data_IF_916339060121
#
_entry.id   IF_916339060121
#
_cell.length_a   1.000
_cell.length_b   1.000
_cell.length_c   1.000
_cell.angle_alpha   90.00
_cell.angle_beta   90.00
_cell.angle_gamma   90.00
#
_symmetry.space_group_name_H-M   'P 1'
#
loop_
_entity.id
_entity.type
_entity.pdbx_description
1 polymer ?
#
# COMPACT_ATOMS: atom_id res chain seq x y z
N UNK A 1 40.29 1.74 -32.12
CA UNK A 1 40.80 1.63 -30.80
C UNK A 1 39.71 3.07 -30.24
N UNK A 2 39.36 2.97 -29.44
CA UNK A 2 38.64 3.31 -28.05
C UNK A 2 39.25 2.88 -26.64
N UNK A 3 39.38 3.78 -25.75
CA UNK A 3 39.99 3.83 -24.70
C UNK A 3 38.84 2.78 -23.30
N UNK A 4 39.50 2.12 -22.85
CA UNK A 4 39.11 1.25 -22.14
C UNK A 4 38.24 2.46 -20.41
N UNK A 5 37.26 2.02 -20.09
CA UNK A 5 36.19 2.38 -19.35
C UNK A 5 36.76 1.96 -18.01
N UNK A 6 36.77 2.88 -16.96
CA UNK A 6 37.43 2.33 -15.58
C UNK A 6 36.46 1.53 -14.91
N UNK A 7 36.94 0.21 -13.86
CA UNK A 7 36.18 -0.20 -13.05
C UNK A 7 35.42 0.72 -12.12
N UNK A 8 34.20 -0.04 -12.44
CA UNK A 8 33.29 0.88 -10.80
C UNK A 8 33.96 -0.28 -9.78
N UNK A 9 33.51 0.71 -8.71
CA UNK A 9 34.17 0.41 -7.03
C UNK A 9 33.73 -1.09 -6.88
N UNK A 10 34.00 -2.35 -6.97
CA UNK A 10 33.58 -3.71 -6.41
C UNK A 10 32.90 -3.36 -4.55
N UNK A 11 33.37 -2.79 -4.07
CA UNK A 11 32.70 -2.07 -2.31
C UNK A 11 31.54 -1.83 -2.56
N UNK A 12 30.76 -1.17 -3.49
CA UNK A 12 28.96 -1.20 -3.46
C UNK A 12 28.33 -2.55 -3.48
N UNK A 13 28.95 -3.33 -4.35
CA UNK A 13 28.30 -4.61 -4.74
C UNK A 13 28.41 -4.95 -2.99
N UNK A 14 29.25 -4.61 -2.16
CA UNK A 14 29.69 -5.76 -0.65
C UNK A 14 28.31 -4.83 0.24
N UNK A 15 28.59 -3.75 -0.09
CA UNK A 15 27.75 -2.68 0.89
C UNK A 15 25.95 -3.21 0.66
N UNK A 16 25.84 -3.40 -0.55
CA UNK A 16 24.35 -3.87 -1.27
C UNK A 16 23.73 -5.34 -0.48
N UNK A 17 24.88 -6.54 -0.47
CA UNK A 17 24.57 -7.59 -0.04
C UNK A 17 24.43 -7.62 1.74
N UNK A 18 25.23 -7.13 2.14
CA UNK A 18 25.15 -6.53 3.95
C UNK A 18 24.07 -5.91 4.56
N UNK A 19 23.06 -5.24 3.14
CA UNK A 19 21.56 -4.61 3.35
C UNK A 19 20.62 -5.59 3.68
N UNK A 20 20.96 -6.97 2.70
CA UNK A 20 20.22 -7.88 2.59
C UNK A 20 19.83 -8.92 4.20
N UNK A 21 20.99 -8.60 4.63
CA UNK A 21 20.86 -10.00 6.19
C UNK A 21 20.74 -8.99 7.21
N UNK A 22 19.96 -8.06 7.10
CA UNK A 22 19.43 -7.67 8.28
C UNK A 22 18.04 -8.06 8.97
N UNK A 23 18.44 -9.23 9.16
CA UNK A 23 17.21 -10.13 9.94
C UNK A 23 15.89 -9.45 11.05
N UNK A 24 15.27 -9.36 11.43
CA UNK A 24 14.40 -8.53 12.62
C UNK A 24 14.70 -9.55 13.64
N UNK A 25 15.64 -9.10 14.35
CA UNK A 25 15.95 -9.92 15.88
C UNK A 25 14.27 -9.57 16.35
N UNK A 26 13.00 -10.46 15.89
CA UNK A 26 12.09 -10.51 16.98
C UNK A 26 12.51 -11.18 17.99
N UNK A 27 12.39 -10.91 19.45
CA UNK A 27 12.12 -11.60 20.59
C UNK A 27 10.94 -12.59 20.57
N UNK A 28 11.16 -13.64 21.35
CA UNK A 28 9.15 -14.66 21.67
C UNK A 28 9.93 -14.69 23.41
N UNK A 29 8.51 -14.94 23.55
CA UNK A 29 8.06 -14.58 24.69
C UNK A 29 6.96 -15.86 25.42
N UNK A 30 7.51 -16.49 25.83
CA UNK A 30 6.88 -17.77 26.33
C UNK A 30 6.26 -17.11 27.80
N UNK A 31 4.54 -17.32 27.37
CA UNK A 31 3.71 -17.33 28.04
C UNK A 31 2.94 -18.25 29.21
N UNK A 32 3.09 -19.67 28.58
CA UNK A 32 3.15 -20.71 29.43
C UNK A 32 3.96 -22.18 28.78
N UNK A 33 4.23 -23.02 29.44
CA UNK A 33 4.70 -23.77 29.83
C UNK A 33 3.93 -25.36 30.57
N UNK A 34 3.44 -26.45 29.60
CA UNK A 34 2.47 -27.16 30.53
C UNK A 34 2.81 -28.67 29.71
N UNK A 35 2.71 -29.67 30.43
CA UNK A 35 2.52 -31.17 30.27
C UNK A 35 1.36 -31.76 30.30
N UNK A 36 0.59 -32.10 28.91
CA UNK A 36 -0.55 -32.32 28.87
C UNK A 36 -0.67 -33.68 28.15
N UNK A 37 -1.76 -34.30 28.65
CA UNK A 37 -2.14 -35.83 28.28
C UNK A 37 -3.09 -35.48 27.06
N UNK A 38 -3.13 -36.10 25.83
CA UNK A 38 -4.04 -35.83 24.77
C UNK A 38 -4.72 -36.90 24.48
N UNK A 39 -5.69 -37.42 25.01
CA UNK A 39 -6.29 -38.78 24.03
C UNK A 39 -7.48 -38.42 23.12
N UNK A 40 -6.91 -39.39 21.80
CA UNK A 40 -7.98 -39.37 20.75
C UNK A 40 -8.78 -40.77 21.15
N UNK A 41 -9.84 -40.14 20.96
CA UNK A 41 -10.33 -41.65 20.66
C UNK A 41 -11.00 -41.74 19.15
N UNK A 42 -10.71 -43.31 18.73
CA UNK A 42 -11.15 -43.29 17.52
C UNK A 42 -12.94 -43.76 17.27
N UNK A 43 -13.13 -43.05 16.48
CA UNK A 43 -15.06 -42.69 16.16
C UNK A 43 -15.14 -44.05 15.04
N UNK A 44 -15.47 -45.21 16.24
CA UNK A 44 -15.66 -46.28 15.93
C UNK A 44 -16.81 -46.73 17.13
N UNK A 45 -17.77 -47.67 17.18
CA UNK A 45 -18.24 -48.32 18.30
C UNK A 45 -17.13 -49.21 19.46
N UNK A 46 -16.93 -48.91 20.09
CA UNK A 46 -15.55 -49.90 20.71
C UNK A 46 -14.38 -48.78 20.43
N UNK A 47 -13.79 -47.80 20.39
CA UNK A 47 -12.94 -46.68 20.15
C UNK A 47 -12.17 -47.36 20.88
N UNK A 48 -10.97 -47.84 20.73
CA UNK A 48 -9.64 -48.01 21.25
C UNK A 48 -9.01 -46.07 21.63
N UNK A 49 -9.06 -45.49 22.82
CA UNK A 49 -8.62 -44.06 23.22
C UNK A 49 -7.01 -44.35 23.38
N UNK A 50 -6.58 -43.67 22.34
CA UNK A 50 -4.85 -43.68 22.36
C UNK A 50 -4.81 -42.35 23.12
N UNK A 51 -4.02 -41.74 23.67
CA UNK A 51 -3.37 -41.10 24.91
C UNK A 51 -1.78 -40.89 24.89
N UNK A 52 -1.29 -40.09 24.03
CA UNK A 52 -0.10 -39.64 24.16
C UNK A 52 0.10 -38.36 25.07
N UNK A 53 1.64 -38.23 25.79
CA UNK A 53 1.85 -37.36 26.54
C UNK A 53 2.65 -36.20 25.76
N UNK A 54 2.41 -35.00 25.64
CA UNK A 54 2.47 -33.72 24.94
C UNK A 54 3.05 -32.86 25.80
N UNK A 55 4.33 -32.27 25.91
CA UNK A 55 4.44 -31.07 26.37
C UNK A 55 4.71 -29.97 25.42
N UNK A 56 4.26 -28.82 26.25
CA UNK A 56 4.47 -27.36 25.38
C UNK A 56 5.19 -26.32 26.09
N UNK A 57 5.50 -25.44 25.39
CA UNK A 57 6.31 -24.42 25.45
C UNK A 57 6.96 -23.60 24.30
N UNK A 58 6.80 -22.53 24.17
CA UNK A 58 8.08 -21.87 22.76
C UNK A 58 8.83 -20.73 22.44
N UNK A 59 10.11 -20.81 22.68
CA UNK A 59 10.92 -20.24 21.95
C UNK A 59 12.69 -20.61 21.69
N UNK A 60 13.37 -20.81 20.85
CA UNK A 60 14.30 -21.58 20.49
C UNK A 60 14.50 -23.03 21.55
N UNK A 61 13.33 -23.56 21.37
CA UNK A 61 13.37 -24.61 22.51
C UNK A 61 13.91 -25.66 22.20
N UNK A 62 14.94 -26.15 22.59
CA UNK A 62 15.77 -27.17 23.29
C UNK A 62 14.80 -28.73 23.86
N UNK A 63 13.89 -29.23 23.04
CA UNK A 63 13.45 -30.52 23.88
C UNK A 63 14.07 -31.43 24.22
N UNK A 64 14.02 -32.14 25.21
CA UNK A 64 14.96 -33.29 25.67
C UNK A 64 13.57 -34.40 25.34
N UNK A 65 14.04 -35.50 24.67
CA UNK A 65 12.93 -36.75 24.64
C UNK A 65 13.87 -37.84 25.51
N UNK A 66 13.40 -37.79 26.55
CA UNK A 66 14.26 -38.71 27.60
C UNK A 66 13.40 -40.59 26.83
N UNK A 67 12.60 -40.63 26.48
CA UNK A 67 11.70 -41.98 25.70
C UNK A 67 11.15 -42.33 24.60
N UNK A 68 11.80 -42.64 23.52
CA UNK A 68 10.98 -43.29 22.78
C UNK A 68 10.74 -44.43 23.39
N UNK A 69 9.14 -45.14 22.87
CA UNK A 69 8.94 -46.35 23.70
C UNK A 69 9.20 -46.88 22.21
N UNK A 70 9.90 -47.45 21.30
CA UNK A 70 10.38 -48.28 20.92
C UNK A 70 10.92 -49.67 21.47
N UNK A 71 10.03 -50.88 21.02
CA UNK A 71 9.86 -52.10 22.26
C UNK A 71 11.14 -52.87 22.59
N UNK A 72 12.44 -51.92 22.52
CA UNK A 72 13.62 -52.95 22.96
C UNK A 72 14.80 -51.78 23.19
N UNK A 73 15.15 -50.89 23.32
CA UNK A 73 16.28 -50.27 23.70
C UNK A 73 16.17 -48.94 24.07
N UNK A 74 16.10 -48.62 25.66
CA UNK A 74 16.39 -47.40 26.47
C UNK A 74 17.44 -46.49 25.69
N UNK A 75 17.14 -45.66 23.93
CA UNK A 75 18.20 -44.70 23.75
C UNK A 75 18.14 -43.35 24.14
N UNK A 76 18.77 -43.08 25.01
CA UNK A 76 19.17 -41.36 25.34
C UNK A 76 19.32 -41.06 23.78
N UNK A 77 18.14 -39.73 23.13
CA UNK A 77 18.80 -39.13 21.82
C UNK A 77 20.11 -38.28 22.37
N UNK A 78 21.20 -38.41 21.95
CA UNK A 78 22.38 -37.39 22.08
C UNK A 78 22.27 -36.41 21.86
N UNK A 79 21.22 -35.79 20.59
CA UNK A 79 20.98 -34.17 20.22
C UNK A 79 19.40 -34.29 20.50
N UNK A 80 19.47 -33.16 21.10
CA UNK A 80 18.23 -32.80 21.27
C UNK A 80 17.18 -32.16 20.24
N UNK A 81 15.68 -32.33 19.78
CA UNK A 81 15.16 -31.63 18.27
C UNK A 81 15.32 -29.94 19.00
N UNK A 82 15.97 -28.73 18.26
CA UNK A 82 15.80 -27.53 17.93
C UNK A 82 15.05 -27.11 17.37
N UNK A 83 14.01 -26.00 17.85
CA UNK A 83 13.03 -25.38 17.19
C UNK A 83 13.10 -23.98 16.97
N UNK A 84 13.10 -23.77 16.38
CA UNK A 84 13.25 -22.05 15.20
C UNK A 84 12.08 -21.37 15.10
N UNK A 85 11.66 -20.17 15.48
CA UNK A 85 10.45 -19.90 15.03
C UNK A 85 10.25 -18.09 14.49
N UNK A 86 10.25 -18.01 13.27
CA UNK A 86 10.38 -17.11 12.38
C UNK A 86 9.57 -16.41 12.12
N UNK A 87 8.79 -14.94 12.36
CA UNK A 87 8.08 -14.51 11.65
C UNK A 87 7.82 -13.52 10.61
N UNK A 88 7.39 -13.68 9.56
CA UNK A 88 7.73 -12.47 8.43
C UNK A 88 6.52 -11.41 8.88
N UNK A 89 7.12 -10.49 7.88
CA UNK A 89 7.01 -9.18 8.04
C UNK A 89 5.20 -9.07 7.81
N UNK A 90 4.32 -8.40 8.65
CA UNK A 90 3.20 -8.43 8.69
C UNK A 90 2.79 -7.22 7.49
N UNK A 91 1.63 -7.29 6.92
CA UNK A 91 1.00 -6.64 5.95
C UNK A 91 -0.51 -6.59 6.33
N UNK A 92 -1.38 -5.46 5.88
CA UNK A 92 -2.69 -5.39 5.95
C UNK A 92 -3.15 -5.03 4.24
N UNK A 93 -4.09 -6.78 4.09
CA UNK A 93 -4.48 -7.16 2.53
C UNK A 93 -5.64 -6.17 2.79
N UNK A 94 -6.28 -5.70 1.39
CA UNK A 94 -7.44 -4.77 1.13
C UNK A 94 -7.80 -5.51 -0.20
N UNK A 95 -9.36 -6.23 -0.23
CA UNK A 95 -9.95 -6.88 -1.25
C UNK A 95 -10.16 -5.59 -2.31
N UNK A 96 -10.00 -5.66 -3.26
CA UNK A 96 -10.49 -4.69 -4.58
C UNK A 96 -11.44 -5.16 -5.43
N UNK A 97 -12.41 -4.31 -5.06
CA UNK A 97 -13.63 -4.36 -6.15
C UNK A 97 -13.36 -3.77 -7.66
N UNK A 98 -13.18 -3.81 -9.04
CA UNK A 98 -12.95 -2.96 -9.88
C UNK A 98 -14.76 -2.19 -10.05
N UNK A 99 -14.58 -1.12 -10.11
CA UNK A 99 -15.86 -0.37 -10.55
C UNK A 99 -16.05 0.26 -11.99
N UNK A 100 -15.03 1.04 -12.47
CA UNK A 100 -15.22 1.58 -14.03
C UNK A 100 -13.66 2.29 -14.14
N UNK A 101 -13.37 2.50 -15.39
CA UNK A 101 -12.16 3.49 -15.90
C UNK A 101 -13.15 4.90 -15.71
N UNK A 102 -11.92 5.73 -15.53
CA UNK A 102 -11.78 7.32 -15.44
C UNK A 102 -10.59 7.99 -16.14
N UNK A 103 -11.41 9.32 -16.55
CA UNK A 103 -10.07 9.72 -17.50
C UNK A 103 -8.99 10.66 -16.63
N UNK A 104 -7.71 10.44 -17.01
CA UNK A 104 -6.72 11.66 -15.97
C UNK A 104 -6.84 13.12 -16.11
N UNK A 105 -7.50 13.24 -17.06
CA UNK A 105 -7.49 14.58 -17.66
C UNK A 105 -8.71 15.22 -18.72
N UNK A 106 -9.79 15.40 -18.35
CA UNK A 106 -10.89 15.77 -19.72
C UNK A 106 -10.49 16.77 -19.58
N UNK A 107 -10.42 17.16 -21.68
CA UNK A 107 -10.35 18.54 -22.25
C UNK A 107 -11.51 18.88 -22.61
N UNK A 108 -11.67 20.19 -22.42
CA UNK A 108 -12.74 21.40 -23.04
C UNK A 108 -11.80 21.71 -24.68
N UNK A 109 -12.28 21.21 -25.77
CA UNK A 109 -11.78 21.64 -26.96
C UNK A 109 -12.92 22.80 -27.27
N UNK A 110 -12.38 24.03 -28.18
CA UNK A 110 -13.09 24.37 -29.01
C UNK A 110 -12.85 24.84 -30.70
N UNK A 111 -13.81 25.34 -30.58
CA UNK A 111 -13.35 25.57 -32.49
C UNK A 111 -14.21 26.56 -32.85
N UNK A 112 -13.81 28.09 -33.35
CA UNK A 112 -13.96 28.79 -33.93
C UNK A 112 -14.74 28.62 -35.40
N UNK A 113 -16.30 28.36 -35.83
CA UNK A 113 -16.71 28.08 -36.79
C UNK A 113 -17.91 29.20 -36.96
N UNK A 114 -18.65 28.73 -38.22
CA UNK A 114 -19.56 29.42 -38.99
C UNK A 114 -20.88 28.44 -39.59
N UNK A 115 -22.04 28.70 -38.94
CA UNK A 115 -23.17 27.96 -39.36
C UNK A 115 -23.33 26.76 -38.21
N UNK A 116 -22.61 26.86 -36.81
CA UNK A 116 -22.23 25.53 -35.84
C UNK A 116 -23.97 25.18 -35.56
N UNK A 117 -24.24 23.74 -35.89
CA UNK A 117 -25.08 23.22 -35.41
C UNK A 117 -24.89 22.03 -34.51
N UNK A 118 -25.59 21.13 -33.52
CA UNK A 118 -25.25 20.23 -32.79
C UNK A 118 -25.17 18.97 -33.86
N UNK A 119 -25.80 18.79 -34.93
CA UNK A 119 -25.44 17.67 -35.79
C UNK A 119 -24.74 18.06 -37.05
N UNK A 120 -23.77 19.11 -36.97
CA UNK A 120 -22.77 19.41 -37.84
C UNK A 120 -21.87 18.30 -37.93
N UNK A 121 -20.93 18.43 -39.26
CA UNK A 121 -19.68 17.37 -39.48
C UNK A 121 -18.61 18.32 -38.75
N UNK A 122 -17.79 16.96 -39.10
CA UNK A 122 -16.39 17.87 -38.87
C UNK A 122 -15.87 18.55 -40.16
N UNK A 123 -16.24 18.67 -41.36
CA UNK A 123 -16.05 19.90 -42.13
C UNK A 123 -16.52 21.52 -41.50
N UNK A 124 -17.63 21.55 -40.41
CA UNK A 124 -17.93 22.47 -39.91
C UNK A 124 -17.41 22.49 -38.20
N UNK A 125 -17.44 21.20 -37.48
CA UNK A 125 -16.72 21.44 -36.22
C UNK A 125 -15.26 20.69 -35.72
N UNK A 126 -14.63 20.54 -37.06
CA UNK A 126 -13.45 19.66 -37.09
C UNK A 126 -13.40 18.78 -35.61
N UNK A 127 -12.91 18.82 -34.91
CA UNK A 127 -12.51 18.06 -33.69
C UNK A 127 -13.73 17.73 -32.68
N UNK A 128 -14.59 18.58 -33.02
CA UNK A 128 -15.63 18.66 -32.22
C UNK A 128 -16.79 18.09 -32.94
N UNK A 129 -16.52 17.24 -33.49
CA UNK A 129 -17.64 16.70 -34.40
C UNK A 129 -18.34 15.18 -33.32
N UNK A 130 -19.64 14.89 -33.06
CA UNK A 130 -20.13 14.00 -32.64
C UNK A 130 -19.49 12.79 -32.51
N UNK A 131 -19.37 11.92 -31.32
CA UNK A 131 -18.62 11.02 -31.36
C UNK A 131 -19.81 9.29 -31.45
N UNK A 132 -18.76 8.46 -32.25
CA UNK A 132 -19.98 7.03 -32.54
C UNK A 132 -18.97 6.03 -31.55
N UNK A 133 -19.91 5.06 -30.99
CA UNK A 133 -19.32 3.66 -30.93
C UNK A 133 -19.02 3.15 -31.67
N UNK A 134 -17.65 1.66 -31.64
CA UNK A 134 -17.38 1.02 -32.95
C UNK A 134 -18.77 -0.01 -33.65
N UNK A 135 -19.88 0.23 -33.21
CA UNK A 135 -20.61 -0.38 -33.71
C UNK A 135 -21.92 0.40 -34.42
N UNK A 136 -21.09 1.49 -34.97
CA UNK A 136 -22.01 3.16 -35.48
C UNK A 136 -23.00 3.50 -34.28
N UNK A 137 -23.42 3.03 -33.29
CA UNK A 137 -24.49 4.13 -32.67
C UNK A 137 -23.65 5.23 -31.71
N UNK A 138 -24.53 6.11 -31.42
CA UNK A 138 -24.24 7.31 -31.32
C UNK A 138 -23.88 7.57 -29.85
N UNK A 139 -22.84 8.54 -29.72
CA UNK A 139 -22.29 8.39 -27.80
C UNK A 139 -23.70 9.47 -27.57
N UNK A 140 -24.37 9.54 -26.77
CA UNK A 140 -25.47 10.76 -26.65
C UNK A 140 -24.76 11.56 -25.98
N UNK A 141 -25.21 13.06 -26.10
CA UNK A 141 -24.25 14.35 -25.54
C UNK A 141 -22.92 14.44 -25.61
N UNK A 142 -22.70 13.88 -26.70
CA UNK A 142 -21.14 13.87 -27.70
C UNK A 142 -20.61 15.13 -28.25
N UNK A 143 -22.24 15.49 -29.07
CA UNK A 143 -22.47 16.52 -29.70
C UNK A 143 -21.33 17.68 -29.61
N UNK A 144 -21.22 18.50 -30.41
CA UNK A 144 -20.90 19.87 -29.84
C UNK A 144 -22.26 20.84 -29.23
N UNK A 145 -21.71 21.83 -28.06
CA UNK A 145 -22.27 22.97 -27.43
C UNK A 145 -21.91 24.00 -28.32
N UNK A 146 -22.72 24.92 -29.19
CA UNK A 146 -22.42 26.05 -30.30
C UNK A 146 -22.94 26.96 -29.33
N UNK A 147 -21.92 27.98 -28.67
CA UNK A 147 -21.95 29.19 -28.50
C UNK A 147 -21.98 30.33 -29.45
N UNK A 148 -22.81 31.86 -28.83
CA UNK A 148 -22.47 33.04 -29.63
C UNK A 148 -21.12 33.69 -30.00
N UNK A 149 -20.44 34.13 -31.48
CA UNK A 149 -19.42 34.86 -30.86
C UNK A 149 -19.41 36.27 -29.99
N UNK A 150 -18.62 36.83 -29.21
CA UNK A 150 -18.24 37.75 -28.99
C UNK A 150 -17.35 38.23 -27.46
N UNK A 151 -17.01 39.24 -27.26
CA UNK A 151 -16.19 39.22 -26.32
C UNK A 151 -16.25 38.47 -24.56
N UNK A 152 -17.82 38.91 -24.14
CA UNK A 152 -18.24 38.19 -23.05
C UNK A 152 -18.98 37.30 -23.07
N UNK A 153 -17.78 36.03 -23.26
CA UNK A 153 -18.47 34.59 -23.77
C UNK A 153 -17.63 33.63 -23.32
N UNK A 154 -17.95 32.36 -22.91
CA UNK A 154 -17.20 31.21 -22.76
C UNK A 154 -15.63 30.97 -23.15
N UNK A 155 -15.33 31.49 -24.88
CA UNK A 155 -14.19 31.95 -25.21
C UNK A 155 -14.46 33.56 -26.09
N UNK A 156 -13.60 34.29 -25.41
CA UNK A 156 -13.55 35.75 -26.88
C UNK A 156 -13.37 35.39 -27.65
N UNK A 157 -14.20 35.56 -28.99
CA UNK A 157 -14.03 35.89 -29.96
C UNK A 157 -14.79 36.95 -31.61
N UNK A 158 -14.44 36.97 -31.79
CA UNK A 158 -14.59 37.74 -32.92
C UNK A 158 -16.01 37.35 -34.06
N UNK A 159 -17.07 38.38 -33.77
CA UNK A 159 -18.12 38.66 -34.77
C UNK A 159 -17.63 38.39 -35.92
N UNK A 160 -17.01 39.04 -36.81
CA UNK A 160 -16.71 39.39 -38.09
C UNK A 160 -17.49 40.48 -38.20
N UNK A 161 -17.21 41.10 -39.55
CA UNK A 161 -18.76 41.97 -40.39
C UNK A 161 -19.50 41.59 -41.04
N UNK A 162 -20.73 42.62 -41.20
CA UNK A 162 -21.81 42.42 -41.56
C UNK A 162 -21.79 41.47 -43.20
N UNK A 163 -21.23 41.83 -43.92
CA UNK A 163 -20.44 40.61 -45.23
C UNK A 163 -20.36 39.47 -44.76
N UNK A 164 -19.55 39.00 -44.10
CA UNK A 164 -19.21 37.87 -43.73
C UNK A 164 -20.51 37.17 -43.43
N UNK A 165 -21.00 37.71 -42.15
CA UNK A 165 -22.52 37.02 -41.46
C UNK A 165 -23.52 36.61 -43.10
N UNK A 166 -23.53 37.78 -43.83
CA UNK A 166 -24.24 37.57 -44.85
C UNK A 166 -24.13 36.32 -46.18
N UNK A 167 -22.61 35.89 -46.38
CA UNK A 167 -22.41 35.18 -47.50
C UNK A 167 -21.80 33.65 -46.65
N UNK A 168 -21.22 33.80 -45.28
CA UNK A 168 -20.54 32.85 -44.78
C UNK A 168 -21.62 31.97 -43.58
N UNK A 169 -22.61 33.07 -42.56
CA UNK A 169 -23.32 32.87 -41.77
C UNK A 169 -23.11 33.01 -40.73
N UNK A 170 -23.33 33.01 -40.08
CA UNK A 170 -23.29 33.30 -38.03
C UNK A 170 -22.03 32.91 -37.85
N UNK A 171 -21.05 33.34 -37.13
CA UNK A 171 -19.76 33.45 -36.47
C UNK A 171 -20.08 32.16 -35.29
N UNK A 172 -19.60 31.45 -34.53
CA UNK A 172 -20.21 31.10 -33.52
C UNK A 172 -18.87 30.01 -32.79
N UNK A 173 -18.50 29.59 -31.77
CA UNK A 173 -17.34 28.95 -31.08
C UNK A 173 -18.09 27.33 -30.59
N UNK A 174 -18.10 26.10 -31.43
CA UNK A 174 -18.63 25.17 -30.51
C UNK A 174 -17.34 24.65 -29.86
N UNK A 175 -18.11 23.98 -28.56
CA UNK A 175 -17.47 23.25 -27.43
C UNK A 175 -17.64 22.03 -27.54
N UNK A 176 -17.01 21.05 -27.15
CA UNK A 176 -16.92 19.57 -26.77
C UNK A 176 -15.62 18.96 -25.82
N UNK A 177 -16.24 18.38 -25.41
CA UNK A 177 -15.40 17.50 -23.96
C UNK A 177 -14.83 16.62 -25.13
N UNK A 178 -13.70 16.03 -24.80
CA UNK A 178 -12.65 14.93 -25.26
C UNK A 178 -11.89 14.46 -24.07
N UNK A 179 -11.29 13.16 -24.06
CA UNK A 179 -10.63 12.72 -23.19
C UNK A 179 -9.29 12.19 -23.74
N UNK A 180 -8.65 12.80 -23.99
CA UNK A 180 -7.27 12.06 -24.50
C UNK A 180 -6.30 12.49 -23.10
N UNK A 181 -5.49 11.58 -23.76
CA UNK A 181 -4.20 10.75 -22.88
C UNK A 181 -4.55 9.42 -22.26
N UNK A 182 -3.97 9.56 -20.79
CA UNK A 182 -3.80 8.14 -19.44
C UNK A 182 -5.60 8.46 -19.17
N UNK A 183 -5.26 6.78 -19.02
CA UNK A 183 -6.67 6.32 -17.91
C UNK A 183 -6.36 5.81 -16.91
N UNK A 184 -7.22 5.60 -16.49
CA UNK A 184 -7.14 5.04 -14.55
C UNK A 184 -8.25 4.28 -14.56
N UNK A 185 -7.92 3.14 -13.23
CA UNK A 185 -8.84 2.18 -13.30
C UNK A 185 -9.67 2.91 -11.36
N UNK A 186 -10.48 2.76 -11.69
CA UNK A 186 -11.02 2.83 -10.01
C UNK A 186 -11.35 1.50 -9.39
N UNK A 187 -10.96 1.67 -8.07
CA UNK A 187 -11.34 0.25 -7.22
C UNK A 187 -12.35 0.25 -5.99
N UNK A 188 -12.99 0.26 -5.62
CA UNK A 188 -13.70 -0.30 -4.18
C UNK A 188 -13.01 -0.94 -3.35
N UNK A 189 -12.34 -0.59 -2.12
CA UNK A 189 -11.56 -0.89 -0.79
C UNK A 189 -12.85 -1.65 -0.45
N UNK A 190 -12.50 -2.93 -0.61
CA UNK A 190 -13.38 -3.70 0.54
C UNK A 190 -12.86 -3.91 2.26
N UNK A 191 -13.54 -5.54 2.48
CA UNK A 191 -12.85 -6.14 3.96
C UNK A 191 -10.93 -5.78 3.80
N UNK A 192 -10.68 -5.39 4.81
CA UNK A 192 -9.11 -5.36 5.79
C UNK A 192 -8.91 -6.95 6.21
N UNK A 193 -8.21 -7.82 5.90
CA UNK A 193 -7.62 -8.45 6.43
C UNK A 193 -5.99 -8.35 6.77
N UNK A 194 -5.59 -9.43 7.97
CA UNK A 194 -4.10 -9.42 7.98
C UNK A 194 -3.83 -10.45 7.56
N UNK A 195 -2.14 -10.43 7.13
CA UNK A 195 -1.11 -11.57 6.19
C UNK A 195 -0.29 -11.18 6.91
N UNK A 196 0.70 -12.89 7.53
CA UNK A 196 1.97 -12.83 8.04
C UNK A 196 2.27 -13.92 7.54
N UNK A 197 3.15 -14.78 7.55
CA UNK A 197 3.46 -16.20 7.71
C UNK A 197 4.94 -16.27 9.23
N UNK A 198 4.66 -17.57 9.69
CA UNK A 198 5.60 -17.85 10.66
C UNK A 198 5.98 -19.42 10.31
N UNK A 199 7.17 -19.24 10.35
CA UNK A 199 8.01 -20.39 9.55
C UNK A 199 8.74 -21.11 11.09
N UNK A 200 8.20 -22.22 11.50
CA UNK A 200 8.85 -22.89 12.47
C UNK A 200 9.38 -24.39 11.69
N UNK A 201 10.54 -24.24 11.97
CA UNK A 201 11.89 -25.48 11.69
C UNK A 201 11.84 -25.46 12.91
N UNK A 202 12.18 -27.23 12.71
CA UNK A 202 12.39 -28.14 13.90
C UNK A 202 13.74 -29.30 13.15
N UNK A 203 14.76 -28.81 13.82
CA UNK A 203 16.32 -29.82 13.64
C UNK A 203 16.20 -31.05 14.55
N UNK A 204 16.42 -32.18 13.97
CA UNK A 204 16.50 -33.52 14.69
C UNK A 204 18.26 -34.21 13.97
N UNK A 205 18.69 -33.99 14.93
CA UNK A 205 20.25 -34.20 14.09
C UNK A 205 20.90 -33.40 13.07
N UNK A 206 20.34 -33.97 11.72
CA UNK A 206 21.31 -33.63 10.61
C UNK A 206 19.81 -33.35 9.77
N UNK A 207 18.43 -33.98 10.43
CA UNK A 207 17.30 -33.55 9.73
C UNK A 207 16.88 -32.14 9.71
N UNK A 208 16.30 -31.36 8.90
CA UNK A 208 15.42 -30.36 8.96
C UNK A 208 13.83 -30.57 8.51
N UNK A 209 12.89 -30.19 9.50
CA UNK A 209 11.53 -30.00 8.96
C UNK A 209 11.38 -28.46 9.38
N UNK A 210 10.25 -28.19 8.25
CA UNK A 210 10.13 -26.61 8.21
C UNK A 210 8.19 -26.79 7.88
N UNK A 211 7.73 -26.30 9.08
CA UNK A 211 6.03 -26.03 8.73
C UNK A 211 5.82 -24.33 8.46
N UNK A 212 4.98 -24.45 7.80
CA UNK A 212 4.60 -22.46 7.80
C UNK A 212 2.97 -22.31 8.39
N UNK A 213 2.77 -21.70 8.74
CA UNK A 213 1.56 -21.15 9.38
C UNK A 213 0.57 -20.10 8.92
N UNK A 214 0.03 -19.48 8.80
CA UNK A 214 -0.53 -17.83 9.15
C UNK A 214 -2.14 -17.64 9.24
N UNK A 215 -2.69 -16.89 8.70
CA UNK A 215 -3.92 -16.32 9.01
C UNK A 215 -5.05 -17.22 8.18
N UNK A 216 -4.26 -18.34 6.76
CA UNK A 216 -4.53 -19.10 5.78
C UNK A 216 -5.16 -19.86 6.28
N UNK A 217 -3.62 -20.43 6.83
CA UNK A 217 -3.80 -21.99 7.37
C UNK A 217 -3.23 -21.77 8.56
N UNK A 218 -3.96 -22.17 9.95
CA UNK A 218 -4.07 -21.68 11.20
C UNK A 218 -3.51 -22.89 11.47
N UNK A 219 -3.40 -24.35 11.52
CA UNK A 219 -3.38 -25.40 12.02
C UNK A 219 -2.39 -26.19 11.24
N UNK A 220 -1.29 -26.61 11.27
CA UNK A 220 -0.35 -27.71 10.44
C UNK A 220 -0.01 -28.75 11.46
N UNK A 221 0.21 -30.00 10.99
CA UNK A 221 0.90 -30.90 11.21
C UNK A 221 1.91 -30.95 11.05
N UNK A 222 3.14 -31.71 11.41
CA UNK A 222 4.70 -32.37 10.75
C UNK A 222 4.09 -33.37 10.11
N UNK A 223 4.90 -33.96 9.39
CA UNK A 223 4.52 -35.17 8.65
C UNK A 223 4.79 -36.38 9.21
N UNK A 224 5.59 -35.81 10.54
CA UNK A 224 6.09 -37.44 11.65
C UNK A 224 4.79 -36.95 12.55
N UNK A 225 4.19 -36.55 12.64
CA UNK A 225 3.45 -36.29 14.06
C UNK A 225 3.44 -35.84 15.47
N UNK A 226 5.32 -35.38 14.71
CA UNK A 226 6.07 -34.74 16.15
C UNK A 226 5.58 -33.21 16.90
N UNK A 227 5.20 -32.85 15.65
CA UNK A 227 4.93 -31.06 15.63
C UNK A 227 3.46 -31.20 15.63
N UNK A 228 2.88 -30.06 16.15
CA UNK A 228 1.87 -29.40 15.98
C UNK A 228 1.50 -28.24 16.41
N UNK A 229 1.50 -27.13 15.07
CA UNK A 229 1.43 -25.96 15.23
C UNK A 229 0.46 -25.46 15.29
N UNK A 230 -0.56 -24.71 16.06
CA UNK A 230 -1.77 -23.97 15.71
C UNK A 230 -1.59 -22.96 16.55
N UNK A 231 -2.10 -21.36 15.23
CA UNK A 231 -1.85 -20.14 15.43
C UNK A 231 -3.16 -19.32 16.08
N UNK A 232 -3.73 -19.28 17.52
CA UNK A 232 -4.81 -19.08 18.05
C UNK A 232 -5.21 -17.48 17.72
N UNK A 233 -4.71 -17.04 17.82
CA UNK A 233 -4.64 -15.75 17.21
C UNK A 233 -3.93 -14.54 17.32
N UNK A 234 -3.97 -12.92 17.46
CA UNK A 234 -3.14 -11.69 17.47
C UNK A 234 -3.48 -10.97 18.38
N UNK A 235 -2.50 -10.89 19.29
CA UNK A 235 -2.92 -9.12 20.17
C UNK A 235 -3.10 -8.25 19.32
N UNK A 236 -3.95 -7.50 20.00
CA UNK A 236 -4.04 -6.07 19.64
C UNK A 236 -3.00 -5.29 19.61
N UNK A 237 -2.51 -4.57 18.50
CA UNK A 237 -1.85 -3.36 18.59
C UNK A 237 -2.36 -2.30 18.87
N UNK A 238 -1.21 -1.40 19.58
CA UNK A 238 -1.52 0.11 20.07
C UNK A 238 -1.61 1.22 18.75
N UNK A 239 -1.28 0.64 17.90
CA UNK A 239 -1.90 1.82 16.37
C UNK A 239 -3.00 0.91 15.71
N UNK A 240 -3.81 2.20 14.99
CA UNK A 240 -4.75 1.83 14.39
C UNK A 240 -4.12 1.50 12.63
N UNK A 241 -4.50 0.37 12.21
CA UNK A 241 -3.96 0.41 11.04
C UNK A 241 -5.14 1.23 10.31
N UNK A 242 -4.83 1.52 8.92
CA UNK A 242 -5.75 2.67 8.24
C UNK A 242 -7.01 1.64 7.74
N UNK A 243 -8.05 2.48 7.63
CA UNK A 243 -9.33 1.68 7.23
C UNK A 243 -9.95 3.02 6.15
N UNK A 244 -10.46 2.11 4.93
CA UNK A 244 -10.24 3.08 3.32
C UNK A 244 -11.75 3.32 3.00
N UNK A 245 -12.69 2.60 4.00
CA UNK A 245 -13.73 2.58 3.68
C UNK A 245 -14.63 3.35 2.30
N UNK A 246 -14.47 4.96 2.96
CA UNK A 246 -14.70 5.86 2.40
C UNK A 246 -13.70 6.36 0.86
N UNK A 247 -13.17 5.52 0.55
CA UNK A 247 -11.75 6.08 -0.19
C UNK A 247 -12.45 5.14 -1.63
N UNK A 248 -11.66 5.30 -2.75
CA UNK A 248 -11.03 4.54 -4.07
C UNK A 248 -9.57 4.29 -4.07
N UNK A 249 -9.29 3.21 -4.43
CA UNK A 249 -7.89 3.29 -5.32
C UNK A 249 -7.74 3.59 -6.62
N UNK A 250 -6.87 4.59 -6.70
CA UNK A 250 -6.90 4.78 -8.83
C UNK A 250 -5.86 4.22 -8.76
N UNK A 251 -5.51 3.56 -10.08
CA UNK A 251 -4.20 2.81 -10.50
C UNK A 251 -3.97 3.39 -12.02
N UNK A 252 -2.95 3.73 -12.58
CA UNK A 252 -2.98 3.61 -13.93
C UNK A 252 -3.47 2.16 -14.84
N UNK A 253 -4.06 2.99 -16.06
CA UNK A 253 -3.89 2.01 -16.83
C UNK A 253 -3.09 1.54 -17.61
N UNK A 254 -2.16 -0.02 -17.65
CA UNK A 254 -1.45 0.34 -18.08
C UNK A 254 -1.67 -0.29 -19.50
N UNK A 255 -2.86 -1.27 -20.24
CA UNK A 255 -3.39 -1.51 -21.48
C UNK A 255 -4.62 -1.07 -22.29
N UNK A 256 -4.55 -0.84 -23.33
CA UNK A 256 -5.19 -0.32 -24.26
C UNK A 256 -6.58 -0.74 -24.18
N UNK A 257 -7.18 -1.45 -23.69
CA UNK A 257 -8.26 -2.33 -23.73
C UNK A 257 -8.93 -1.99 -22.42
N UNK A 258 -10.08 -2.19 -22.70
CA UNK A 258 -11.40 -1.55 -22.02
C UNK A 258 -11.25 -2.53 -20.68
N UNK A 259 -11.78 -2.20 -19.50
CA UNK A 259 -12.56 -3.67 -18.91
C UNK A 259 -11.65 -3.47 -17.55
N UNK A 260 -11.43 -4.73 -16.89
CA UNK A 260 -10.96 -4.93 -16.00
C UNK A 260 -9.59 -4.95 -15.76
N UNK A 261 -8.54 -4.75 -15.30
CA UNK A 261 -7.29 -5.15 -15.07
C UNK A 261 -6.77 -6.58 -15.06
N UNK A 262 -5.43 -6.59 -16.11
CA UNK A 262 -4.90 -7.64 -15.49
C UNK A 262 -3.94 -7.60 -14.76
N UNK A 263 -3.17 -6.24 -14.40
CA UNK A 263 -2.52 -6.09 -13.86
C UNK A 263 -2.66 -4.28 -13.60
N UNK A 264 -1.78 -4.46 -11.95
CA UNK A 264 -2.32 -2.94 -11.62
C UNK A 264 -0.98 -2.44 -11.70
N UNK A 265 0.15 -2.52 -12.00
CA UNK A 265 1.14 -2.00 -12.02
C UNK A 265 2.11 -1.85 -10.51
N UNK A 266 3.30 -1.12 -10.69
CA UNK A 266 4.23 -1.25 -10.04
C UNK A 266 4.45 1.09 -9.91
N UNK A 267 4.06 1.13 -10.46
CA UNK A 267 3.63 2.46 -10.61
C UNK A 267 3.21 3.35 -8.98
N UNK A 268 3.48 3.30 -7.95
CA UNK A 268 3.04 3.55 -6.87
C UNK A 268 3.09 5.17 -6.84
N UNK A 269 3.72 6.18 -7.21
CA UNK A 269 3.67 7.28 -7.48
C UNK A 269 2.60 8.10 -8.28
N UNK A 270 1.74 7.27 -9.13
CA UNK A 270 0.61 7.47 -9.65
C UNK A 270 -0.74 7.01 -8.53
N UNK A 271 -0.41 5.83 -7.93
CA UNK A 271 -2.03 5.37 -7.39
C UNK A 271 -2.18 6.53 -6.00
N UNK A 272 -3.59 6.68 -6.28
CA UNK A 272 -3.89 7.58 -5.54
C UNK A 272 -4.91 6.87 -4.53
N UNK A 273 -5.29 7.47 -3.20
CA UNK A 273 -6.23 7.25 -2.39
C UNK A 273 -7.45 8.49 -2.53
N UNK A 274 -8.33 8.27 -3.02
CA UNK A 274 -9.52 9.60 -3.02
C UNK A 274 -10.91 9.10 -2.36
N UNK A 275 -11.49 10.01 -1.82
CA UNK A 275 -12.75 10.07 -0.98
C UNK A 275 -13.41 9.20 -2.34
N UNK A 276 -14.48 8.67 -1.44
CA UNK A 276 -15.73 8.49 -2.90
C UNK A 276 -16.56 9.43 -3.26
N UNK A 277 -16.79 10.37 -2.44
CA UNK A 277 -17.29 11.65 -2.25
C UNK A 277 -16.76 12.37 -4.36
N UNK A 278 -15.97 12.05 -3.72
CA UNK A 278 -14.81 13.13 -5.30
C UNK A 278 -15.17 12.70 -6.41
N UNK A 279 -15.94 11.10 -6.42
CA UNK A 279 -16.60 10.42 -7.86
C UNK A 279 -18.15 10.96 -8.71
N UNK A 280 -18.38 10.58 -9.33
CA UNK A 280 -19.27 10.74 -10.18
C UNK A 280 -19.66 10.02 -11.25
N UNK A 281 -20.64 9.51 -11.14
CA UNK A 281 -21.35 8.50 -12.38
C UNK A 281 -21.59 9.10 -13.94
N UNK A 282 -21.34 9.99 -14.20
CA UNK A 282 -21.12 10.79 -15.25
C UNK A 282 -22.16 12.32 -15.45
N UNK A 283 -22.94 12.38 -14.19
CA UNK A 283 -23.79 13.47 -14.25
C UNK A 283 -23.51 14.75 -13.44
N UNK A 284 -22.15 14.46 -12.60
CA UNK A 284 -22.23 15.79 -11.82
C UNK A 284 -20.85 16.58 -12.41
N UNK A 285 -20.95 18.02 -12.02
CA UNK A 285 -19.59 18.77 -12.76
C UNK A 285 -18.46 18.66 -11.58
N UNK A 286 -17.40 18.79 -12.18
CA UNK A 286 -16.42 19.39 -11.16
C UNK A 286 -15.91 17.82 -10.08
N UNK A 287 -16.86 16.60 -10.57
CA UNK A 287 -15.44 15.49 -9.70
C UNK A 287 -15.21 14.36 -11.02
N UNK A 288 -14.15 13.71 -10.66
CA UNK A 288 -13.29 12.88 -11.39
C UNK A 288 -14.47 11.79 -11.77
N UNK A 289 -14.62 11.57 -13.22
CA UNK A 289 -15.62 11.13 -14.10
C UNK A 289 -16.65 11.38 -14.72
N UNK A 290 -16.26 13.05 -14.34
CA UNK A 290 -17.34 13.75 -15.36
C UNK A 290 -17.86 13.24 -16.83
N UNK A 291 -18.83 13.17 -17.79
CA UNK A 291 -19.46 13.04 -18.54
C UNK A 291 -19.94 13.94 -19.03
N UNK A 292 -20.03 13.21 -20.19
CA UNK A 292 -21.02 14.54 -21.43
C UNK A 292 -21.85 15.06 -21.20
N UNK A 293 -22.68 14.34 -20.75
CA UNK A 293 -24.18 14.77 -19.99
C UNK A 293 -24.15 16.27 -19.48
N UNK A 294 -23.26 15.80 -17.94
CA UNK A 294 -22.37 16.83 -16.83
C UNK A 294 -21.88 18.21 -17.60
N UNK A 295 -21.55 17.52 -18.62
CA UNK A 295 -20.75 19.21 -19.26
C UNK A 295 -21.42 19.74 -20.63
N UNK A 296 -22.69 18.85 -21.10
CA UNK A 296 -23.61 19.71 -21.96
C UNK A 296 -24.31 20.59 -21.15
N UNK A 297 -25.08 19.53 -19.87
CA UNK A 297 -26.16 20.50 -19.24
C UNK A 297 -26.12 21.45 -18.17
N UNK A 298 -24.85 21.89 -18.37
CA UNK A 298 -24.40 23.40 -17.63
C UNK A 298 -25.27 24.75 -17.60
N UNK A 299 -25.58 25.14 -16.14
CA UNK A 299 -26.39 25.74 -16.23
C UNK A 299 -25.07 27.26 -16.66
N UNK A 300 -25.72 28.16 -18.11
CA UNK A 300 -25.09 29.04 -18.39
C UNK A 300 -23.82 28.46 -19.36
N UNK A 301 -23.82 27.55 -20.07
CA UNK A 301 -22.84 27.17 -20.79
C UNK A 301 -22.27 28.31 -21.61
N UNK A 302 -22.53 29.11 -22.39
CA UNK A 302 -21.70 30.37 -23.30
C UNK A 302 -21.24 31.67 -22.37
N UNK A 303 -21.90 31.56 -21.03
CA UNK A 303 -21.30 32.70 -20.60
C UNK A 303 -20.74 32.30 -19.12
N UNK A 304 -20.29 31.17 -19.12
CA UNK A 304 -19.28 30.36 -18.26
C UNK A 304 -18.12 30.52 -18.52
N UNK A 305 -17.16 29.75 -18.06
CA UNK A 305 -15.75 30.46 -18.12
C UNK A 305 -15.68 28.96 -19.08
N UNK A 306 -14.00 29.25 -19.58
CA UNK A 306 -13.41 28.01 -20.19
C UNK A 306 -12.98 27.26 -19.23
N UNK A 307 -13.26 25.31 -19.36
CA UNK A 307 -12.90 24.64 -18.81
C UNK A 307 -13.95 24.39 -17.30
N UNK A 308 -15.16 25.41 -17.52
CA UNK A 308 -16.03 24.50 -16.18
C UNK A 308 -16.32 23.28 -16.63
N UNK A 309 -16.77 23.10 -15.19
CA UNK A 309 -17.20 21.40 -15.24
C UNK A 309 -15.94 20.34 -15.35
N UNK A 310 -14.74 20.63 -15.59
CA UNK A 310 -13.99 20.36 -15.83
C UNK A 310 -12.78 20.10 -14.51
N UNK A 311 -13.10 20.58 -13.86
CA UNK A 311 -11.90 20.94 -12.37
C UNK A 311 -12.01 19.74 -11.35
N UNK A 312 -11.49 19.36 -10.40
CA UNK A 312 -11.02 18.82 -9.14
C UNK A 312 -10.88 16.84 -10.41
N UNK A 313 -9.84 16.88 -11.21
CA UNK A 313 -9.84 16.13 -11.74
C UNK A 313 -8.48 15.07 -11.19
N UNK A 314 -8.22 13.82 -11.58
CA UNK A 314 -7.33 13.32 -11.16
C UNK A 314 -5.64 13.92 -11.16
N UNK A 315 -5.51 14.63 -12.42
CA UNK A 315 -4.69 15.63 -12.69
C UNK A 315 -4.43 16.57 -11.31
N UNK A 316 -5.19 17.35 -11.09
CA UNK A 316 -5.51 17.99 -10.39
C UNK A 316 -5.03 17.83 -8.73
N UNK A 317 -5.15 16.76 -8.32
CA UNK A 317 -4.51 15.78 -6.68
C UNK A 317 -3.10 15.65 -6.83
N UNK A 318 -3.15 15.21 -7.95
CA UNK A 318 -1.87 14.58 -8.72
C UNK A 318 -0.59 15.48 -8.32
N UNK A 319 -1.29 16.60 -9.32
CA UNK A 319 -0.08 18.10 -8.96
C UNK A 319 -0.18 18.74 -7.88
N UNK A 320 -1.05 18.67 -7.46
CA UNK A 320 -1.21 19.44 -5.83
C UNK A 320 -0.16 18.24 -4.67
N UNK A 321 0.05 17.22 -4.93
CA UNK A 321 1.20 16.29 -4.27
C UNK A 321 2.23 16.48 -4.78
N UNK A 322 3.01 16.94 -5.83
CA UNK A 322 3.79 16.96 -6.53
C UNK A 322 4.38 18.05 -6.30
N UNK A 323 3.79 19.41 -5.91
CA UNK A 323 3.82 20.42 -5.11
C UNK A 323 4.30 20.31 -3.36
N UNK A 324 3.41 19.64 -3.18
CA UNK A 324 3.49 19.33 -1.58
C UNK A 324 4.97 18.54 -1.29
N UNK A 325 5.11 17.60 -2.38
CA UNK A 325 6.57 16.86 -2.11
C UNK A 325 7.48 17.80 -2.21
N UNK A 326 7.74 18.78 -3.36
CA UNK A 326 8.70 19.84 -3.90
C UNK A 326 9.11 20.39 -2.45
N UNK A 327 7.90 20.62 -1.62
CA UNK A 327 8.09 21.49 -0.65
C UNK A 327 8.18 20.49 0.78
N UNK A 328 9.22 19.06 0.59
CA UNK A 328 9.26 18.01 1.98
C UNK A 328 8.31 18.09 2.89
N UNK A 329 7.05 18.13 2.27
CA UNK A 329 5.54 18.08 3.01
C UNK A 329 5.10 16.04 2.42
N UNK A 330 4.97 15.78 3.44
CA UNK A 330 4.12 14.23 2.84
C UNK A 330 2.64 14.33 2.16
N UNK A 331 2.72 13.40 0.75
CA UNK A 331 1.36 14.06 -0.01
C UNK A 331 0.27 13.44 0.69
N UNK A 332 -0.66 14.05 0.00
CA UNK A 332 -1.66 13.67 1.11
C UNK A 332 -2.82 12.44 -0.19
N UNK A 333 -2.90 12.33 -1.46
CA UNK A 333 -3.73 11.52 -2.20
C UNK A 333 -2.97 10.05 -2.32
N UNK A 334 -1.63 10.50 -3.12
CA UNK A 334 -0.84 9.61 -3.45
C UNK A 334 0.01 8.46 -3.04
N UNK A 335 -0.39 7.16 -2.59
CA UNK A 335 0.06 6.01 -2.08
C UNK A 335 1.69 6.13 -1.05
N UNK A 336 2.36 6.06 -2.28
CA UNK A 336 4.07 6.67 -1.92
C UNK A 336 4.44 7.22 -1.19
N UNK A 337 5.21 7.37 -0.31
CA UNK A 337 5.76 8.38 0.80
C UNK A 337 4.85 8.54 2.18
N UNK A 338 3.18 7.56 1.87
CA UNK A 338 2.81 7.21 2.77
C UNK A 338 2.22 6.50 3.42
N UNK A 339 2.55 5.18 3.09
CA UNK A 339 2.53 3.93 3.26
C UNK A 339 4.41 3.44 2.57
N UNK A 340 4.18 2.31 3.89
CA UNK A 340 5.74 1.37 3.65
C UNK A 340 5.24 -0.09 3.05
N UNK A 341 6.20 -0.40 2.27
CA UNK A 341 5.84 -1.91 1.69
C UNK A 341 4.55 -1.80 0.41
N UNK A 342 4.54 -1.12 0.33
CA UNK A 342 3.06 -1.05 -0.53
C UNK A 342 3.05 -2.63 -1.56
N UNK A 343 1.96 -3.44 -1.98
CA UNK A 343 1.69 -4.48 -2.55
C UNK A 343 2.90 -5.45 -2.79
N UNK A 344 3.90 -5.32 -1.60
CA UNK A 344 5.25 -6.28 -1.45
C UNK A 344 5.00 -7.75 -0.61
N UNK A 345 3.26 -8.28 -0.70
CA UNK A 345 3.01 -9.04 0.06
C UNK A 345 2.59 -10.58 -1.23
N UNK A 346 3.13 -11.98 -0.56
CA UNK A 346 4.05 -13.21 -1.52
C UNK A 346 2.32 -13.01 -2.35
N UNK A 347 1.36 -12.79 -2.57
CA UNK A 347 0.14 -12.97 -3.33
C UNK A 347 -0.30 -12.32 -3.67
N UNK A 348 0.41 -11.18 -4.04
CA UNK A 348 -0.09 -9.47 -4.52
C UNK A 348 -0.85 -10.16 -6.12
N UNK A 349 -2.18 -9.93 -6.09
CA UNK A 349 -3.18 -9.91 -7.40
C UNK A 349 -3.56 -8.71 -7.73
N UNK A 350 -4.84 -8.63 -9.20
CA UNK A 350 -5.26 -7.32 -9.28
C UNK A 350 -6.35 -6.80 -8.29
N UNK A 351 -6.51 -8.06 -7.61
CA UNK A 351 -7.53 -8.03 -6.98
C UNK A 351 -7.22 -7.70 -5.47
N UNK A 352 -6.13 -7.33 -4.77
CA UNK A 352 -5.47 -6.71 -3.43
C UNK A 352 -4.43 -5.82 -3.50
N UNK A 353 -4.90 -4.67 -2.50
CA UNK A 353 -4.13 -3.67 -2.29
C UNK A 353 -3.52 -4.20 -1.43
N UNK A 354 -2.10 -4.05 -0.73
CA UNK A 354 -1.55 -4.20 0.49
C UNK A 354 -0.52 -3.06 1.02
N UNK A 355 -0.37 -2.78 2.54
CA UNK A 355 0.09 -1.82 2.81
C UNK A 355 1.24 -2.97 4.37
N UNK A 356 2.29 -2.39 3.92
CA UNK A 356 3.29 -2.67 5.21
C UNK A 356 2.45 -2.04 7.00
N UNK A 357 2.45 -3.35 7.99
CA UNK A 357 2.19 -2.53 9.14
C UNK A 357 3.21 -2.38 9.70
N UNK A 358 3.91 -1.58 10.25
CA UNK A 358 5.32 -0.56 10.68
C UNK A 358 5.06 -0.85 12.27
N UNK A 359 4.11 -1.14 12.52
CA UNK A 359 3.62 -1.84 14.08
C UNK A 359 3.72 -3.27 14.46
N UNK A 360 4.70 -3.52 15.44
CA UNK A 360 4.77 -4.59 15.81
C UNK A 360 3.49 -5.41 16.36
N UNK A 361 3.19 -6.45 15.80
CA UNK A 361 1.69 -7.62 15.91
C UNK A 361 2.51 -8.55 16.96
N UNK A 362 2.13 -8.91 17.66
CA UNK A 362 2.43 -10.03 18.69
C UNK A 362 1.36 -10.92 18.48
N UNK A 363 1.77 -12.55 17.73
CA UNK A 363 0.57 -13.68 17.41
C UNK A 363 0.83 -14.47 18.64
N UNK A 364 -0.12 -15.39 18.67
CA UNK A 364 -0.17 -15.95 19.86
C UNK A 364 -0.25 -17.81 19.14
N UNK A 365 0.95 -18.47 19.67
CA UNK A 365 1.25 -19.17 18.33
C UNK A 365 1.05 -20.74 20.20
N UNK A 366 0.60 -21.65 19.68
CA UNK A 366 0.48 -22.99 20.15
C UNK A 366 1.40 -23.88 19.65
N UNK A 367 1.87 -24.42 20.38
CA UNK A 367 3.01 -25.60 19.24
C UNK A 367 2.92 -26.61 20.50
N UNK A 368 2.43 -27.91 20.18
CA UNK A 368 2.23 -29.46 20.53
C UNK A 368 3.61 -30.54 20.39
N UNK A 369 4.17 -30.62 20.99
CA UNK A 369 5.22 -31.22 20.55
C UNK A 369 5.29 -32.95 21.53
N UNK A 370 5.32 -34.41 20.96
CA UNK A 370 5.63 -35.36 21.60
C UNK A 370 7.07 -35.44 21.83
N UNK A 371 7.05 -34.92 23.21
CA UNK A 371 8.42 -34.93 23.84
C UNK A 371 7.94 -35.04 25.94
N UNK A 372 9.03 -35.19 26.30
CA UNK A 372 8.73 -35.63 27.89
C UNK A 372 9.21 -34.00 28.60
N UNK A 373 10.58 -33.25 28.38
CA UNK A 373 10.60 -31.87 28.21
C UNK A 373 11.25 -31.15 27.67
N UNK A 374 10.82 -29.55 27.95
CA UNK A 374 11.54 -28.67 27.06
C UNK A 374 12.50 -27.66 27.57
N UNK A 375 13.34 -27.71 27.23
CA UNK A 375 14.56 -26.13 27.94
C UNK A 375 14.60 -25.09 26.67
N UNK A 376 14.23 -23.94 27.12
CA UNK A 376 14.51 -22.64 26.68
C UNK A 376 15.59 -22.11 26.56
N UNK A 377 16.59 -21.77 25.43
CA UNK A 377 17.48 -21.38 25.28
C UNK A 377 17.44 -19.67 24.46
N UNK A 378 17.57 -18.83 25.17
CA UNK A 378 17.58 -17.54 24.44
C UNK A 378 19.45 -17.18 24.14
N UNK A 379 19.92 -16.62 23.22
CA UNK A 379 20.84 -16.00 22.77
C UNK A 379 20.82 -14.27 23.52
N UNK A 380 21.80 -13.71 23.93
CA UNK A 380 22.22 -12.60 24.48
C UNK A 380 23.40 -11.94 23.61
N UNK A 381 23.41 -11.25 22.79
CA UNK A 381 24.04 -10.01 22.64
C UNK A 381 24.01 -8.70 23.00
N UNK A 382 25.39 -7.85 22.82
CA UNK A 382 25.61 -6.95 23.47
C UNK A 382 25.84 -6.32 22.07
N UNK A 383 25.28 -4.90 21.64
CA UNK A 383 25.69 -4.32 21.21
C UNK A 383 25.07 -2.69 21.00
N UNK A 384 26.19 -1.91 20.58
CA UNK A 384 26.08 -0.18 21.08
C UNK A 384 26.03 0.22 19.43
N UNK A 385 24.87 1.60 19.60
CA UNK A 385 24.67 2.00 19.31
C UNK A 385 25.64 3.09 18.67
N UNK A 386 26.10 2.45 17.00
CA UNK A 386 26.72 3.37 16.62
C UNK A 386 27.04 5.04 15.98
N UNK A 387 25.56 5.54 15.55
CA UNK A 387 25.23 6.94 15.41
C UNK A 387 23.49 7.37 15.25
N UNK A 388 22.94 8.17 16.05
CA UNK A 388 21.49 8.32 15.66
C UNK A 388 21.64 9.48 14.91
N UNK A 389 21.08 9.88 13.19
CA UNK A 389 21.38 11.03 12.55
C UNK A 389 19.59 11.27 12.69
N UNK A 390 19.72 12.66 12.90
CA UNK A 390 18.15 13.19 13.01
C UNK A 390 18.05 14.17 11.70
N UNK A 391 17.07 14.05 11.04
CA UNK A 391 17.27 15.21 9.82
C UNK A 391 16.09 16.07 10.34
N UNK A 392 16.50 17.08 10.90
CA UNK A 392 15.55 18.65 11.32
C UNK A 392 15.38 18.73 9.75
N UNK A 393 13.69 18.75 9.55
CA UNK A 393 13.62 19.85 9.14
C UNK A 393 13.46 21.09 9.29
N UNK A 394 14.44 22.30 8.86
CA UNK A 394 13.84 23.93 9.30
C UNK A 394 13.05 24.26 9.59
N UNK A 395 12.42 24.32 10.76
CA UNK A 395 11.75 25.00 11.23
C UNK A 395 12.45 26.64 11.39
N UNK A 396 11.76 27.37 10.76
CA UNK A 396 12.31 28.73 11.14
C UNK A 396 12.01 29.17 12.57
N UNK A 397 13.37 29.75 13.20
CA UNK A 397 13.94 29.97 13.86
C UNK A 397 13.19 31.61 14.41
N UNK A 398 11.78 31.35 14.80
CA UNK A 398 11.64 32.84 15.07
C UNK A 398 10.03 32.85 15.63
N UNK A 399 10.45 31.60 17.38
CA UNK A 399 10.07 31.79 18.64
C UNK A 399 10.23 31.31 19.43
N UNK A 400 11.28 30.53 19.81
CA UNK A 400 11.39 30.04 21.20
C UNK A 400 12.29 30.61 22.04
N UNK A 401 12.13 31.59 22.59
CA UNK A 401 12.25 32.26 24.19
C UNK A 401 10.97 32.22 25.56
N UNK A 402 11.64 30.86 25.73
CA UNK A 402 10.94 30.25 26.89
C UNK A 402 11.14 28.67 27.09
N UNK A 403 11.97 28.32 28.26
CA UNK A 403 11.55 27.20 28.75
C UNK A 403 13.50 26.68 28.52
N UNK A 404 14.72 27.24 29.09
CA UNK A 404 14.96 26.41 30.48
C UNK A 404 16.10 27.38 30.81
N UNK A 405 16.28 27.82 32.07
CA UNK A 405 16.66 28.23 32.93
C UNK A 405 18.31 28.18 32.79
N UNK A 406 18.98 29.62 32.96
CA UNK A 406 20.31 29.76 33.25
C UNK A 406 21.47 28.77 33.46
N UNK A 407 22.48 28.45 32.98
CA UNK A 407 23.97 30.08 33.29
C UNK A 407 24.98 29.32 32.32
N UNK A 408 24.89 30.29 31.32
CA UNK A 408 26.84 31.20 31.69
C UNK A 408 27.14 32.35 30.79
N UNK A 409 27.14 33.19 30.91
CA UNK A 409 27.93 34.25 29.95
C UNK A 409 28.64 33.90 29.32
N UNK A 410 28.70 34.31 28.05
CA UNK A 410 30.16 34.43 26.82
C UNK A 410 29.81 35.67 26.20
N UNK A 411 30.61 36.40 26.41
CA UNK A 411 30.17 38.16 25.30
C UNK A 411 30.79 37.71 24.00
N UNK A 412 29.92 38.65 23.22
CA UNK A 412 30.56 39.29 21.81
C UNK A 412 31.43 39.03 20.64
N UNK A 413 30.66 38.68 19.76
CA UNK A 413 32.20 38.33 18.18
C UNK A 413 32.07 37.34 18.08
N UNK A 414 31.75 36.56 17.43
CA UNK A 414 32.14 35.78 16.16
C UNK A 414 30.83 34.78 15.70
N UNK A 415 30.28 35.01 14.52
CA UNK A 415 29.11 33.47 13.91
C UNK A 415 30.80 32.28 14.11
N UNK A 416 30.65 31.33 15.19
CA UNK A 416 30.73 29.94 15.37
C UNK A 416 29.45 29.22 15.36
N UNK A 417 29.29 27.82 14.00
CA UNK A 417 28.60 27.26 14.88
C UNK A 417 29.17 26.00 15.72
N UNK A 418 28.08 26.22 16.60
CA UNK A 418 28.33 25.16 17.82
C UNK A 418 27.79 24.01 18.14
N UNK A 419 27.90 22.92 17.86
CA UNK A 419 26.90 21.96 18.19
C UNK A 419 26.85 21.59 19.71
N UNK A 420 25.28 21.66 19.80
CA UNK A 420 25.01 21.42 21.23
C UNK A 420 24.74 19.70 21.29
N UNK A 421 25.60 19.07 21.85
CA UNK A 421 25.44 18.00 22.16
C UNK A 421 24.37 17.51 23.47
N UNK A 422 22.89 17.05 23.21
CA UNK A 422 22.40 16.62 24.06
C UNK A 422 22.28 15.27 24.78
N UNK A 423 23.07 14.87 25.52
CA UNK A 423 22.77 13.51 25.87
C UNK A 423 21.43 12.92 27.30
N UNK A 424 20.81 12.46 26.07
CA UNK A 424 19.87 11.52 26.57
C UNK A 424 20.27 10.14 27.20
N UNK A 425 20.51 9.83 28.48
CA UNK A 425 20.40 8.24 28.79
C UNK A 425 18.62 7.79 28.78
N UNK A 426 18.67 6.24 28.71
CA UNK A 426 17.64 5.68 28.60
C UNK A 426 16.90 6.03 26.95
N UNK A 427 16.88 5.20 26.09
CA UNK A 427 15.91 4.75 25.10
C UNK A 427 16.16 3.91 24.95
N UNK A 428 14.38 2.80 25.05
CA UNK A 428 14.50 1.23 24.90
C UNK A 428 13.84 1.24 23.55
N UNK A 429 14.68 0.23 23.03
CA UNK A 429 14.53 -0.32 21.61
C UNK A 429 13.02 -1.33 21.78
N UNK A 430 11.90 -0.49 21.40
CA UNK A 430 11.19 -1.78 21.31
C UNK A 430 11.05 -2.82 20.02
N UNK A 431 11.18 -4.10 21.15
CA UNK A 431 11.41 -5.40 20.24
C UNK A 431 10.16 -5.80 19.46
N UNK A 432 10.50 -6.37 18.18
CA UNK A 432 9.57 -7.24 17.78
C UNK A 432 8.78 -8.34 19.18
N UNK A 433 7.89 -8.42 19.38
CA UNK A 433 7.55 -9.57 20.69
C UNK A 433 6.65 -10.69 19.79
N UNK A 434 6.89 -11.95 20.10
CA UNK A 434 5.71 -13.29 20.21
C UNK A 434 5.96 -13.76 21.27
N UNK A 435 4.32 -13.99 21.77
CA UNK A 435 3.88 -14.31 22.77
C UNK A 435 3.01 -15.39 22.81
N UNK A 436 3.38 -16.49 23.91
CA UNK A 436 2.78 -18.03 23.10
C UNK A 436 1.99 -17.99 24.95
N UNK A 437 0.82 -18.25 24.23
CA UNK A 437 -0.06 -18.39 25.67
C UNK A 437 -0.59 -19.97 25.66
N UNK A 438 -0.81 -20.82 26.47
CA UNK A 438 -0.84 -22.50 27.04
C UNK A 438 -1.49 -22.33 27.96
N UNK A 439 -2.75 -23.27 27.97
CA UNK A 439 -2.97 -23.96 29.13
C UNK A 439 -2.22 -25.69 28.64
#
# INVERSE_FOLDING_TARGET
>A
MAPPRPPLPTVLSVLLLLLLAAGSAGGVEILAKSLLESCVADSGAGGRLSCDRKNGGEAWLVAQVAHVNDTKQSKTIRNPPVITVNKGAVFALYALNYIRDVAYKPEEQYVETRKCEPDAGSDVVRACERLRYENGSIIEHSEPVCCPCGPNRRVPSSCGNVFEKIFKGKANTAHCLRFPGDWFHVFGIGTRSLGFNIRVQVKKGSSVSEVVVGPENRTVVSKDNFLRVNLIGDFGGYTSIPAFEDFYLVTPRKSAGSGEPQNLGAEYRKWMLLERVRFTDGVECNKIGVGYEAFQNQPNFCASPFESCLNNQLWTFLESDKNRISMSRQPQYVVQGRFQRINQHPDASVHSFSIGVTEVINSNLRIELSADDIEYMYQSFTAQVASVLWSMLLVNVANIRSICNQSSTISSNRMKRVPVYFTCTHLQIKQQSINVQLF
#
